data_IF_456189036834
#
_entry.id   IF_456189036834
#
_cell.length_a   1.000
_cell.length_b   1.000
_cell.length_c   1.000
_cell.angle_alpha   90.00
_cell.angle_beta   90.00
_cell.angle_gamma   90.00
#
_symmetry.space_group_name_H-M   'P 1'
#
loop_
_entity.id
_entity.type
_entity.pdbx_description
1 polymer ?
#
# COMPACT_ATOMS: atom_id res chain seq x y z
N UNK A 1 18.13 14.28 -13.57
CA UNK A 1 16.71 14.68 -13.75
C UNK A 1 16.03 14.47 -12.09
N UNK A 2 15.06 15.84 -12.44
CA UNK A 2 14.60 16.09 -11.00
C UNK A 2 12.95 16.11 -11.29
N UNK A 3 12.49 15.67 -9.95
CA UNK A 3 10.76 15.90 -10.19
C UNK A 3 9.98 17.03 -10.23
N UNK A 4 10.81 17.99 -10.08
CA UNK A 4 10.20 19.27 -10.36
C UNK A 4 10.16 19.71 -11.95
N UNK A 5 11.41 19.32 -12.62
CA UNK A 5 11.81 19.59 -13.96
C UNK A 5 10.14 18.53 -14.48
N UNK A 6 10.22 17.61 -14.18
CA UNK A 6 9.15 16.54 -14.82
C UNK A 6 7.97 17.15 -14.44
N UNK A 7 7.56 17.69 -13.18
CA UNK A 7 6.35 18.82 -13.53
C UNK A 7 5.97 19.99 -14.16
N UNK A 8 6.95 20.00 -13.93
CA UNK A 8 7.03 21.54 -15.24
C UNK A 8 7.14 21.68 -16.57
N UNK A 9 7.10 20.24 -17.01
CA UNK A 9 7.11 19.99 -18.39
C UNK A 9 5.21 19.69 -18.87
N UNK A 10 4.72 19.44 -17.64
CA UNK A 10 3.19 19.54 -17.85
C UNK A 10 2.31 20.54 -18.16
N UNK A 11 1.25 20.26 -19.20
CA UNK A 11 0.07 21.76 -18.96
C UNK A 11 -0.07 22.72 -18.02
N UNK A 12 0.54 23.71 -17.74
CA UNK A 12 0.90 24.54 -16.65
C UNK A 12 -0.27 25.10 -16.29
N UNK A 13 -1.64 25.26 -16.98
CA UNK A 13 -3.15 25.75 -16.51
C UNK A 13 -3.71 24.95 -15.98
N UNK A 14 -3.62 23.67 -16.23
CA UNK A 14 -4.31 22.25 -15.69
C UNK A 14 -3.99 22.11 -13.92
N UNK A 15 -5.36 21.92 -13.37
CA UNK A 15 -4.90 21.30 -11.84
C UNK A 15 -3.98 19.71 -11.83
N UNK A 16 -3.44 19.82 -10.72
CA UNK A 16 -2.54 19.03 -10.60
C UNK A 16 -2.85 18.36 -9.11
N UNK A 17 -3.11 19.01 -8.25
CA UNK A 17 -2.98 18.54 -7.14
C UNK A 17 -4.22 19.53 -5.97
N UNK A 18 -5.13 18.78 -5.86
CA UNK A 18 -6.89 18.82 -5.40
C UNK A 18 -6.73 18.41 -3.43
N UNK A 19 -6.70 19.30 -2.65
CA UNK A 19 -6.39 18.70 -1.27
C UNK A 19 -6.97 18.82 -0.71
N UNK A 20 -8.40 18.35 -0.13
CA UNK A 20 -9.87 18.75 0.34
C UNK A 20 -10.55 19.84 -0.90
N UNK A 21 -10.13 21.12 -0.21
CA UNK A 21 -10.80 21.92 -0.86
C UNK A 21 -9.45 23.10 -1.60
N UNK A 22 -8.20 23.22 -1.18
CA UNK A 22 -7.61 23.36 -2.15
C UNK A 22 -7.10 23.12 -3.12
N UNK A 23 -6.90 23.95 -4.11
CA UNK A 23 -6.52 23.44 -5.30
C UNK A 23 -5.02 24.11 -6.14
N UNK A 24 -4.28 23.28 -6.61
CA UNK A 24 -2.98 23.83 -7.17
C UNK A 24 -3.36 23.20 -8.63
N UNK A 25 -2.36 24.09 -9.66
CA UNK A 25 -2.48 24.09 -11.06
C UNK A 25 -1.07 23.41 -11.40
N UNK A 26 -0.63 23.06 -12.21
CA UNK A 26 0.69 22.64 -12.41
C UNK A 26 1.89 23.53 -12.18
N UNK A 27 1.29 24.87 -12.98
CA UNK A 27 2.40 25.84 -12.52
C UNK A 27 2.36 26.17 -11.09
N UNK A 28 1.16 26.38 -10.06
CA UNK A 28 1.40 26.51 -8.90
C UNK A 28 1.86 25.85 -8.10
N UNK A 29 2.34 24.28 -8.09
CA UNK A 29 2.61 23.30 -7.21
C UNK A 29 4.63 23.81 -7.98
N UNK A 30 4.64 23.90 -9.24
CA UNK A 30 6.22 23.78 -9.64
C UNK A 30 6.92 25.29 -9.34
N UNK A 31 5.65 26.83 -8.68
CA UNK A 31 6.14 27.95 -8.29
C UNK A 31 6.33 28.12 -6.84
N UNK A 32 5.68 27.13 -6.49
CA UNK A 32 5.59 26.78 -4.58
C UNK A 32 6.95 26.05 -4.18
N UNK A 33 7.47 25.06 -4.87
CA UNK A 33 8.51 24.59 -4.68
C UNK A 33 9.74 25.45 -5.26
N UNK A 34 10.12 25.84 -6.06
CA UNK A 34 10.95 26.72 -6.76
C UNK A 34 11.34 27.52 -4.88
N UNK A 35 9.78 28.85 -5.31
CA UNK A 35 10.17 29.64 -3.93
C UNK A 35 10.52 28.81 -2.54
N UNK A 36 10.35 27.74 -2.35
CA UNK A 36 11.09 27.25 -1.46
C UNK A 36 12.30 26.48 -1.25
N UNK A 37 12.41 26.20 -2.65
CA UNK A 37 13.92 26.28 -3.19
C UNK A 37 14.91 27.36 -2.84
N UNK A 38 14.52 28.20 -3.07
CA UNK A 38 15.06 29.46 -2.92
C UNK A 38 15.39 29.57 -1.32
N UNK A 39 14.48 29.20 -0.66
CA UNK A 39 14.80 29.83 0.47
C UNK A 39 15.81 28.33 1.68
N UNK A 40 15.49 27.40 0.54
CA UNK A 40 15.86 26.17 1.57
C UNK A 40 17.44 26.15 1.97
N UNK A 41 17.54 25.62 2.85
CA UNK A 41 19.25 25.26 3.52
C UNK A 41 19.60 23.63 2.99
N UNK A 42 20.60 24.11 1.87
CA UNK A 42 21.09 22.27 1.55
C UNK A 42 22.36 22.22 2.23
N UNK A 43 22.64 22.73 2.98
CA UNK A 43 24.08 21.83 3.98
C UNK A 43 24.03 20.58 5.25
N UNK A 44 22.69 19.84 4.87
CA UNK A 44 22.48 18.86 5.21
C UNK A 44 22.34 17.88 4.23
N UNK A 45 23.16 16.31 4.50
CA UNK A 45 22.82 15.63 3.37
C UNK A 45 21.60 14.90 3.05
N UNK A 46 20.48 15.27 3.67
CA UNK A 46 19.18 14.94 3.61
C UNK A 46 18.05 15.64 4.42
N UNK A 47 16.76 16.12 4.26
CA UNK A 47 15.77 16.55 4.66
C UNK A 47 14.58 15.77 5.01
N UNK A 48 14.30 15.65 6.44
CA UNK A 48 12.87 14.82 6.72
C UNK A 48 11.58 15.64 6.29
N UNK A 49 10.88 15.41 5.88
CA UNK A 49 9.54 16.48 5.31
C UNK A 49 8.44 16.06 6.43
N UNK A 50 8.35 16.71 7.27
CA UNK A 50 7.04 16.55 8.52
C UNK A 50 6.05 17.47 8.43
N UNK A 51 5.32 17.63 7.09
CA UNK A 51 4.29 18.52 6.64
C UNK A 51 3.06 17.19 7.13
N UNK A 52 2.02 17.92 7.82
CA UNK A 52 0.57 17.53 7.90
C UNK A 52 -0.29 17.45 6.62
N UNK A 53 -0.01 18.58 5.91
CA UNK A 53 -0.99 18.87 4.60
C UNK A 53 0.32 17.52 3.33
N UNK A 54 -0.79 16.98 2.36
CA UNK A 54 -0.57 16.77 1.48
C UNK A 54 0.57 16.89 0.19
N UNK A 55 0.18 18.31 0.07
CA UNK A 55 1.06 19.33 -0.69
C UNK A 55 1.51 20.15 -0.51
N UNK A 56 1.90 20.44 1.37
CA UNK A 56 2.98 21.00 2.03
C UNK A 56 3.67 19.56 1.62
N UNK A 57 3.52 18.22 1.92
CA UNK A 57 4.90 16.94 1.56
C UNK A 57 5.26 17.03 0.28
N UNK A 58 4.61 17.37 -1.22
CA UNK A 58 4.81 17.46 -2.12
C UNK A 58 5.69 18.55 -2.76
N UNK A 59 5.31 19.63 -2.72
CA UNK A 59 6.02 21.18 -2.72
C UNK A 59 7.27 20.87 -1.86
N UNK A 60 7.44 20.63 -0.72
CA UNK A 60 9.04 20.22 -0.28
C UNK A 60 9.63 19.16 -1.01
N UNK A 61 8.87 18.13 -1.38
CA UNK A 61 9.69 16.78 -1.87
C UNK A 61 10.28 17.01 -3.18
N UNK A 62 9.22 18.27 -4.01
CA UNK A 62 9.73 18.52 -5.10
C UNK A 62 11.04 19.95 -5.18
N UNK A 63 10.86 20.70 -4.16
CA UNK A 63 12.06 21.97 -4.05
C UNK A 63 13.02 21.36 -3.96
N UNK A 64 13.36 20.26 -2.63
CA UNK A 64 14.41 19.67 -3.05
C UNK A 64 15.11 18.53 -3.89
N UNK A 65 13.89 18.06 -4.66
CA UNK A 65 14.38 17.16 -5.84
C UNK A 65 15.78 17.46 -6.48
N UNK A 66 16.45 16.72 -6.79
CA UNK A 66 17.21 17.13 -7.86
C UNK A 66 18.32 17.74 -7.09
N UNK A 67 18.65 18.41 -5.56
CA UNK A 67 19.63 18.62 -4.83
C UNK A 67 20.73 18.50 -4.54
N UNK A 68 21.44 18.66 -4.04
CA UNK A 68 22.70 17.65 -3.10
C UNK A 68 22.01 17.24 -1.10
N UNK A 69 20.56 17.28 -1.07
CA UNK A 69 19.78 17.37 -0.15
C UNK A 69 18.91 16.54 0.01
N UNK A 70 18.96 15.06 0.25
CA UNK A 70 18.17 14.19 -0.10
C UNK A 70 17.04 14.31 0.00
N UNK A 71 15.33 14.40 -0.12
CA UNK A 71 14.74 14.89 0.79
C UNK A 71 13.97 13.11 0.94
N UNK A 72 13.23 12.90 2.33
CA UNK A 72 12.63 11.63 3.03
C UNK A 72 11.30 12.61 3.62
N UNK A 73 10.35 11.75 2.89
CA UNK A 73 9.06 11.83 3.57
C UNK A 73 8.82 11.36 4.58
N UNK A 74 8.28 12.09 6.14
CA UNK A 74 8.66 11.30 7.15
C UNK A 74 7.21 11.30 7.55
N UNK A 75 7.20 9.77 8.62
CA UNK A 75 5.58 9.33 9.58
C UNK A 75 5.98 10.47 10.51
N UNK A 76 5.22 10.33 11.58
CA UNK A 76 4.85 11.15 12.95
C UNK A 76 5.43 10.30 13.71
N UNK A 77 5.41 8.49 13.26
CA UNK A 77 6.15 7.53 14.48
C UNK A 77 8.02 8.17 13.92
N UNK A 78 8.36 8.02 13.17
CA UNK A 78 9.33 8.51 12.94
C UNK A 78 10.41 9.68 12.57
N UNK A 79 9.53 10.53 13.76
CA UNK A 79 10.27 12.03 14.25
C UNK A 79 10.87 11.64 14.83
N UNK A 80 10.50 10.34 15.80
CA UNK A 80 11.40 10.32 17.39
C UNK A 80 12.34 9.58 16.87
N UNK A 81 12.89 9.09 16.05
CA UNK A 81 13.38 7.83 15.44
C UNK A 81 14.79 8.89 14.48
N UNK A 82 16.30 8.45 15.32
CA UNK A 82 17.46 9.21 14.64
C UNK A 82 17.46 8.24 13.76
N UNK A 83 18.21 8.65 12.41
CA UNK A 83 18.49 8.05 11.13
C UNK A 83 19.91 8.15 10.81
N UNK A 84 20.74 7.64 10.40
CA UNK A 84 21.90 7.67 10.44
C UNK A 84 22.17 7.97 8.61
N UNK A 85 22.63 9.58 8.19
CA UNK A 85 22.44 9.71 7.29
C UNK A 85 24.33 9.95 6.28
N UNK A 86 25.00 9.22 7.72
CA UNK A 86 26.59 9.35 7.02
C UNK A 86 27.09 9.09 5.69
N UNK A 87 25.87 7.30 4.93
CA UNK A 87 26.19 6.95 4.12
C UNK A 87 25.12 6.57 3.15
N UNK A 88 24.70 8.21 2.73
CA UNK A 88 23.68 8.18 1.42
C UNK A 88 24.47 7.59 -0.15
N UNK A 89 23.97 6.86 -0.49
CA UNK A 89 24.17 6.44 -2.12
C UNK A 89 24.57 7.75 -2.91
N UNK A 90 25.44 7.82 -3.48
CA UNK A 90 25.30 8.79 -4.66
C UNK A 90 24.05 9.09 -5.66
N UNK A 91 24.00 7.99 -6.29
CA UNK A 91 22.51 7.66 -7.36
C UNK A 91 20.98 8.40 -6.23
N UNK A 92 21.34 8.10 -5.05
CA UNK A 92 20.27 8.57 -4.77
C UNK A 92 19.58 10.06 -4.22
N UNK A 93 18.16 9.90 -4.83
CA UNK A 93 17.30 11.38 -5.45
C UNK A 93 16.34 11.48 -4.06
N UNK A 94 15.77 10.60 -3.48
CA UNK A 94 15.03 10.43 -2.06
C UNK A 94 15.35 9.18 -1.50
N UNK A 95 14.91 9.45 -0.24
CA UNK A 95 14.36 8.07 0.85
C UNK A 95 13.08 7.78 1.09
N UNK A 96 12.76 6.63 1.31
CA UNK A 96 11.73 6.08 1.69
C UNK A 96 11.79 5.16 2.73
N UNK A 97 10.43 5.41 3.56
CA UNK A 97 10.50 4.78 5.08
C UNK A 97 9.64 3.77 4.75
N UNK A 98 10.14 2.40 5.56
CA UNK A 98 9.62 0.71 5.52
C UNK A 98 8.92 0.96 7.35
N UNK A 99 7.45 0.44 7.52
CA UNK A 99 7.38 0.31 9.01
C UNK A 99 7.70 -0.99 8.71
N UNK A 100 8.94 -1.31 9.61
CA UNK A 100 9.51 -2.67 9.95
C UNK A 100 8.93 -3.11 11.14
N UNK A 101 8.58 -4.65 10.66
CA UNK A 101 7.52 -5.82 11.59
C UNK A 101 8.30 -5.82 12.99
N UNK A 102 9.24 -4.96 13.21
CA UNK A 102 10.15 -4.91 14.55
C UNK A 102 9.21 -3.73 15.27
N UNK A 103 8.67 -2.58 14.67
CA UNK A 103 8.01 -1.75 15.01
C UNK A 103 9.17 0.00 14.86
N UNK A 104 10.39 -0.24 14.00
CA UNK A 104 10.99 0.59 14.04
C UNK A 104 11.28 1.05 12.60
N UNK A 105 10.97 2.03 11.93
CA UNK A 105 11.20 2.38 10.54
C UNK A 105 12.54 1.95 10.22
N UNK A 106 12.26 1.63 8.88
CA UNK A 106 13.98 1.45 8.20
C UNK A 106 14.39 2.57 6.51
N UNK A 107 14.68 3.37 7.12
CA UNK A 107 15.24 4.40 5.56
C UNK A 107 15.95 3.66 4.86
N UNK A 108 15.45 3.73 3.44
CA UNK A 108 15.43 3.03 2.09
C UNK A 108 15.85 4.26 1.46
N UNK A 109 17.25 3.96 0.22
CA UNK A 109 17.55 5.16 -0.83
C UNK A 109 17.12 4.41 -1.99
N UNK A 110 16.72 5.46 -2.64
CA UNK A 110 16.17 5.35 -4.74
C UNK A 110 16.82 6.50 -5.36
N UNK A 111 17.73 5.67 -5.86
CA UNK A 111 17.92 6.74 -7.63
C UNK A 111 16.67 7.02 -8.29
N UNK A 112 17.20 7.83 -9.02
CA UNK A 112 15.82 8.44 -10.11
C UNK A 112 15.69 7.31 -11.02
N UNK A 113 16.32 6.52 -11.42
CA UNK A 113 15.70 5.54 -12.62
C UNK A 113 15.40 4.03 -12.00
N UNK A 114 15.67 3.87 -10.43
CA UNK A 114 15.08 2.76 -9.56
C UNK A 114 13.51 3.19 -9.72
N UNK A 115 12.94 4.19 -9.86
CA UNK A 115 11.91 4.66 -9.29
C UNK A 115 10.96 5.69 -10.58
N UNK A 116 11.80 6.85 -11.17
CA UNK A 116 10.67 7.26 -12.58
C UNK A 116 10.84 6.90 -13.93
N UNK A 117 11.25 5.39 -13.70
CA UNK A 117 11.51 4.89 -15.19
C UNK A 117 10.50 3.87 -15.57
N UNK A 118 10.03 3.70 -14.00
CA UNK A 118 9.05 2.69 -13.81
C UNK A 118 7.83 3.40 -14.32
N UNK A 119 7.34 4.78 -14.30
CA UNK A 119 5.90 5.58 -14.17
C UNK A 119 5.58 4.83 -16.02
N UNK A 120 6.15 4.85 -17.12
CA UNK A 120 5.56 4.75 -18.04
C UNK A 120 4.68 3.26 -18.18
N UNK A 121 5.22 2.20 -17.35
CA UNK A 121 4.65 0.70 -17.54
C UNK A 121 3.52 0.69 -16.26
N UNK A 122 3.56 1.72 -14.46
CA UNK A 122 2.87 1.74 -14.03
C UNK A 122 1.40 2.03 -14.63
N UNK A 123 1.81 3.44 -15.36
CA UNK A 123 0.70 4.06 -15.81
C UNK A 123 0.13 3.66 -16.73
N UNK A 124 0.54 2.85 -17.97
CA UNK A 124 -0.03 1.38 -18.97
C UNK A 124 -1.10 0.59 -17.95
N UNK A 125 -0.22 -0.27 -17.02
CA UNK A 125 -1.29 -1.06 -16.47
C UNK A 125 -2.03 -1.09 -15.52
N UNK A 126 -2.25 0.66 -15.06
CA UNK A 126 -3.12 1.50 -14.11
C UNK A 126 -4.11 2.33 -14.53
N UNK A 127 -4.13 2.35 -15.95
CA UNK A 127 -4.95 2.71 -17.31
C UNK A 127 -4.90 4.52 -17.00
N UNK A 128 -3.81 4.88 -16.52
CA UNK A 128 -3.36 6.18 -15.88
C UNK A 128 -2.73 6.97 -17.20
N UNK A 129 -3.20 8.07 -17.66
CA UNK A 129 -3.04 9.09 -18.41
C UNK A 129 -3.10 10.64 -18.24
N UNK A 130 -3.13 12.02 -19.10
CA UNK A 130 -3.25 12.76 -18.85
C UNK A 130 -4.72 13.54 -18.73
N UNK A 131 -6.09 12.68 -18.63
CA UNK A 131 -7.10 13.15 -18.21
C UNK A 131 -7.56 12.14 -17.08
N UNK A 132 -6.65 11.56 -16.35
CA UNK A 132 -6.81 11.18 -15.28
C UNK A 132 -7.47 12.09 -14.31
N UNK A 133 -7.91 12.18 -13.42
CA UNK A 133 -8.74 12.14 -11.78
C UNK A 133 -8.60 11.48 -11.13
N UNK A 134 -7.00 11.24 -10.27
CA UNK A 134 -7.33 10.00 -9.39
C UNK A 134 -7.80 10.49 -7.97
N UNK A 135 -8.80 9.89 -6.98
CA UNK A 135 -8.94 9.95 -5.74
C UNK A 135 -8.11 9.22 -4.90
N UNK A 136 -7.33 9.85 -4.15
CA UNK A 136 -6.16 8.87 -2.93
C UNK A 136 -6.54 9.72 -1.67
N UNK A 137 -6.31 8.49 -0.20
CA UNK A 137 -6.63 8.95 0.74
C UNK A 137 -5.13 8.42 1.25
N UNK A 138 -4.92 9.82 2.07
CA UNK A 138 -3.42 9.43 2.78
C UNK A 138 -2.15 10.25 2.26
N UNK A 139 -1.05 9.85 3.50
CA UNK A 139 0.35 10.88 3.00
C UNK A 139 1.25 10.29 2.27
N UNK A 140 1.88 11.02 1.32
CA UNK A 140 3.47 10.72 0.42
C UNK A 140 4.47 9.77 1.45
N UNK A 141 4.37 9.84 2.45
CA UNK A 141 4.90 9.05 3.38
C UNK A 141 4.61 7.58 3.32
N UNK A 142 3.42 7.00 2.81
CA UNK A 142 3.41 5.89 2.47
C UNK A 142 4.53 5.37 0.88
N UNK A 143 4.97 4.76 0.71
CA UNK A 143 5.39 4.33 -0.66
C UNK A 143 4.70 4.45 -1.89
N UNK A 144 3.82 3.72 -1.60
CA UNK A 144 2.71 3.15 -2.33
C UNK A 144 1.79 4.34 -2.79
N UNK A 145 1.18 5.09 -2.14
CA UNK A 145 1.36 6.56 -2.24
C UNK A 145 1.71 7.60 -3.14
N UNK A 146 3.22 7.89 -2.76
CA UNK A 146 4.23 7.93 -2.93
C UNK A 146 4.16 7.89 -5.33
N UNK A 147 4.26 6.28 -5.00
CA UNK A 147 4.41 6.33 -6.22
C UNK A 147 3.38 6.38 -7.15
N UNK A 148 2.12 6.36 -6.85
CA UNK A 148 1.03 6.57 -7.36
C UNK A 148 0.99 8.32 -8.13
N UNK A 149 1.11 8.65 -7.03
CA UNK A 149 0.80 10.77 -6.94
C UNK A 149 1.82 10.80 -8.03
N UNK A 150 3.29 10.69 -8.11
CA UNK A 150 4.00 10.94 -8.84
C UNK A 150 4.17 10.32 -10.31
N UNK A 151 3.42 9.05 -10.14
CA UNK A 151 2.94 8.82 -11.70
C UNK A 151 1.79 9.02 -12.63
N UNK A 152 0.96 9.68 -11.76
CA UNK A 152 0.10 10.24 -12.13
C UNK A 152 0.11 11.81 -12.80
N UNK A 153 1.38 12.36 -11.65
CA UNK A 153 1.66 14.17 -12.15
C UNK A 153 2.60 13.61 -12.86
N UNK A 154 3.30 12.71 -13.68
CA UNK A 154 3.96 12.15 -14.43
C UNK A 154 3.20 12.35 -15.88
N UNK A 155 2.36 11.49 -15.36
CA UNK A 155 0.96 11.67 -16.45
C UNK A 155 0.65 12.80 -17.10
N UNK A 156 0.80 14.10 -16.71
CA UNK A 156 -0.32 15.21 -16.60
C UNK A 156 -1.53 15.02 -15.86
N UNK A 157 -1.71 13.97 -15.05
CA UNK A 157 -3.14 13.82 -14.55
C UNK A 157 -3.17 14.60 -13.56
N UNK A 158 -4.61 14.48 -12.65
CA UNK A 158 -4.56 15.48 -11.45
C UNK A 158 -5.27 14.64 -10.45
N UNK A 159 -4.58 15.01 -9.17
CA UNK A 159 -4.75 14.39 -7.77
C UNK A 159 -5.97 15.28 -7.19
N UNK A 160 -6.90 14.12 -6.82
CA UNK A 160 -8.24 14.51 -5.75
C UNK A 160 -7.52 13.65 -4.27
N UNK A 161 -6.96 14.48 -3.14
CA UNK A 161 -6.30 14.11 -2.40
C UNK A 161 -6.71 14.53 -0.16
N UNK A 162 -7.21 13.41 0.36
CA UNK A 162 -7.23 13.81 1.40
C UNK A 162 -6.36 12.86 2.84
N UNK A 163 -6.34 13.66 3.88
CA UNK A 163 -5.67 12.95 4.84
C UNK A 163 -6.77 12.42 5.64
N UNK A 164 -8.35 13.06 5.80
CA UNK A 164 -9.18 12.85 6.60
C UNK A 164 -9.72 11.21 6.07
N UNK A 165 -9.88 10.24 6.79
CA UNK A 165 -10.62 9.21 7.48
C UNK A 165 -12.02 9.88 7.37
N UNK A 166 -13.04 9.75 6.32
CA UNK A 166 -14.50 10.55 5.93
C UNK A 166 -15.08 9.27 4.72
N UNK A 167 -15.33 8.70 4.17
CA UNK A 167 -16.11 8.03 3.07
C UNK A 167 -17.31 9.03 1.84
N UNK A 168 -17.68 9.35 3.43
CA UNK A 168 -18.68 10.13 2.72
C UNK A 168 -17.97 12.06 2.13
N UNK A 169 -17.42 12.30 2.79
CA UNK A 169 -16.33 13.59 2.23
C UNK A 169 -15.49 12.65 0.73
N UNK A 170 -15.07 11.49 0.92
CA UNK A 170 -14.28 11.18 -0.29
C UNK A 170 -15.42 10.87 -1.88
N UNK A 171 -16.34 10.56 -1.11
CA UNK A 171 -17.36 10.37 -2.26
C UNK A 171 -17.52 12.04 -2.87
N UNK A 172 -17.82 13.20 -1.78
CA UNK A 172 -18.45 14.61 -2.41
C UNK A 172 -17.18 14.91 -3.05
N UNK A 173 -15.56 14.77 -2.99
CA UNK A 173 -14.80 15.20 -3.53
C UNK A 173 -14.36 14.32 -5.04
N UNK A 174 -15.02 12.70 -5.20
CA UNK A 174 -14.82 12.06 -5.89
C UNK A 174 -15.90 12.53 -7.16
N UNK A 175 -17.44 13.24 -6.28
CA UNK A 175 -18.33 13.81 -7.16
C UNK A 175 -17.70 15.37 -8.01
N UNK A 176 -17.41 15.90 -6.91
CA UNK A 176 -17.17 17.53 -7.46
C UNK A 176 -15.94 17.92 -8.40
N UNK A 177 -15.04 16.70 -8.44
CA UNK A 177 -13.76 16.85 -9.21
C UNK A 177 -14.21 15.78 -10.41
N UNK A 178 -15.14 15.19 -10.62
CA UNK A 178 -15.34 14.56 -11.83
C UNK A 178 -14.18 13.39 -11.74
N UNK A 179 -14.27 12.50 -10.57
CA UNK A 179 -13.06 11.52 -10.36
C UNK A 179 -13.18 10.72 -11.23
N UNK A 180 -12.25 9.85 -11.76
CA UNK A 180 -12.06 8.80 -12.97
C UNK A 180 -11.19 7.16 -12.59
N UNK A 181 -10.66 8.15 -11.83
CA UNK A 181 -10.07 6.59 -10.84
C UNK A 181 -9.47 6.72 -9.56
N UNK A 182 -9.22 5.59 -8.93
CA UNK A 182 -9.26 5.31 -7.69
C UNK A 182 -8.52 4.73 -6.96
N UNK A 183 -7.64 5.38 -6.16
CA UNK A 183 -6.55 4.27 -5.44
C UNK A 183 -6.80 4.71 -3.67
N UNK A 184 -6.86 3.44 -3.30
CA UNK A 184 -7.39 2.88 -1.82
C UNK A 184 -6.70 1.11 -1.79
N UNK A 185 -6.55 1.14 -0.41
CA UNK A 185 -6.43 -0.14 0.03
C UNK A 185 -7.77 -0.73 -0.15
N UNK A 186 -8.03 -2.28 -0.42
CA UNK A 186 -9.23 -2.92 -0.33
C UNK A 186 -10.04 -2.71 1.06
N UNK A 187 -9.58 -2.45 1.94
CA UNK A 187 -10.38 -2.55 3.38
C UNK A 187 -11.32 -0.88 3.27
N UNK A 188 -10.27 -0.16 2.68
CA UNK A 188 -11.07 1.18 2.74
C UNK A 188 -12.03 1.22 1.49
N UNK A 189 -11.79 0.40 0.04
CA UNK A 189 -11.92 0.69 -0.95
C UNK A 189 -13.47 -0.18 -0.73
N UNK A 190 -13.64 -1.30 0.01
CA UNK A 190 -14.68 -1.77 0.64
C UNK A 190 -15.55 -0.74 1.03
N UNK A 191 -15.49 0.24 1.76
CA UNK A 191 -16.20 0.98 2.71
C UNK A 191 -17.04 1.76 1.26
N UNK A 192 -16.60 2.41 0.37
CA UNK A 192 -17.25 2.81 -0.51
C UNK A 192 -18.76 2.58 -1.14
N UNK A 193 -19.28 0.86 -1.08
CA UNK A 193 -20.42 0.70 -1.45
C UNK A 193 -21.49 0.87 -0.96
N UNK A 194 -20.60 0.98 0.63
CA UNK A 194 -22.04 1.18 1.72
C UNK A 194 -22.29 2.43 1.69
N UNK A 195 -21.97 3.35 1.06
CA UNK A 195 -22.54 5.28 1.01
C UNK A 195 -23.22 5.75 -0.06
N UNK A 196 -22.72 4.55 -1.52
CA UNK A 196 -23.01 5.03 -2.96
C UNK A 196 -24.57 4.70 -2.37
N UNK A 197 -25.24 5.56 -3.27
CA UNK A 197 -26.68 5.15 -3.94
C UNK A 197 -26.51 4.71 -4.90
N UNK A 198 -25.96 5.21 -5.83
CA UNK A 198 -26.19 4.81 -7.52
C UNK A 198 -25.00 4.88 -7.72
N UNK A 199 -24.88 3.72 -9.31
CA UNK A 199 -23.43 3.80 -9.61
C UNK A 199 -22.45 4.45 -10.15
N UNK A 200 -21.57 4.93 -9.84
CA UNK A 200 -20.76 5.72 -10.73
C UNK A 200 -19.93 5.07 -12.25
N UNK A 201 -20.37 5.34 -12.81
CA UNK A 201 -20.00 4.89 -14.55
C UNK A 201 -18.66 5.95 -15.00
N UNK A 202 -18.32 6.79 -13.77
CA UNK A 202 -17.07 7.71 -14.86
C UNK A 202 -15.85 7.25 -14.10
N UNK A 203 -15.74 6.76 -12.64
CA UNK A 203 -14.64 5.39 -12.59
C UNK A 203 -14.31 4.63 -13.39
N UNK A 204 -12.93 5.05 -14.37
CA UNK A 204 -12.73 3.51 -15.40
C UNK A 204 -11.50 2.71 -14.92
N UNK A 205 -10.96 3.47 -13.85
CA UNK A 205 -10.21 2.51 -13.11
C UNK A 205 -10.10 2.73 -11.37
N UNK A 206 -9.76 1.30 -11.04
CA UNK A 206 -9.55 1.10 -9.82
C UNK A 206 -8.00 0.14 -9.42
N UNK A 207 -7.12 1.08 -8.41
CA UNK A 207 -6.00 0.27 -7.97
C UNK A 207 -5.90 0.08 -6.49
N UNK A 208 -5.62 -1.12 -6.41
CA UNK A 208 -5.30 -1.03 -4.90
C UNK A 208 -3.98 -2.14 -4.51
N UNK A 209 -3.93 -2.20 -3.63
CA UNK A 209 -2.37 -3.13 -3.32
C UNK A 209 -2.12 -3.27 -1.69
N UNK A 210 -1.46 -3.96 -0.69
CA UNK A 210 -0.87 -4.02 0.06
C UNK A 210 -2.03 -4.60 1.27
N UNK A 211 -3.34 -5.37 0.52
CA UNK A 211 -3.99 -6.67 1.29
C UNK A 211 -4.66 -7.54 -0.02
N UNK A 212 -4.64 -8.75 0.30
CA UNK A 212 -5.66 -9.60 -0.06
C UNK A 212 -6.72 -8.63 -0.73
N UNK A 213 -7.53 -9.15 -2.10
CA UNK A 213 -8.36 -8.74 -2.72
C UNK A 213 -8.79 -10.40 -3.60
N UNK A 214 -10.03 -10.81 -3.14
CA UNK A 214 -10.76 -11.88 -4.32
C UNK A 214 -12.08 -11.04 -5.01
N UNK A 215 -12.35 -12.16 -5.68
CA UNK A 215 -13.42 -12.50 -7.01
C UNK A 215 -14.62 -11.57 -6.53
N UNK A 216 -15.26 -11.52 -5.41
CA UNK A 216 -16.35 -11.28 -4.40
C UNK A 216 -16.36 -10.24 -4.56
N UNK A 217 -14.63 -9.66 -3.48
CA UNK A 217 -14.76 -8.25 -3.28
C UNK A 217 -14.63 -7.20 -4.62
N UNK A 218 -14.05 -7.57 -5.94
CA UNK A 218 -13.85 -7.41 -6.94
C UNK A 218 -15.54 -7.50 -7.48
N UNK A 219 -16.27 -8.16 -7.43
CA UNK A 219 -17.59 -7.98 -8.32
C UNK A 219 -18.37 -6.96 -7.24
N UNK A 220 -18.56 -6.73 -5.76
CA UNK A 220 -18.89 -5.48 -5.19
C UNK A 220 -18.61 -4.79 -5.47
N UNK A 221 -17.45 -4.09 -5.93
CA UNK A 221 -16.97 -2.60 -6.06
C UNK A 221 -17.42 -2.50 -7.61
N UNK A 222 -18.06 -3.65 -8.43
CA UNK A 222 -18.34 -3.62 -9.71
C UNK A 222 -19.69 -3.51 -9.93
N UNK A 223 -20.13 -3.46 -9.07
CA UNK A 223 -21.80 -3.14 -9.16
C UNK A 223 -21.48 -1.43 -8.82
N UNK A 224 -21.03 -1.11 -8.16
CA UNK A 224 -20.69 0.27 -7.91
C UNK A 224 -20.30 1.55 -9.03
N UNK A 225 -18.89 0.54 -9.52
CA UNK A 225 -18.49 1.38 -10.38
C UNK A 225 -18.14 0.02 -11.26
N UNK A 226 -19.31 0.30 -12.54
CA UNK A 226 -19.15 -1.02 -13.58
C UNK A 226 -18.61 -0.91 -14.61
N UNK A 227 -18.24 0.11 -14.66
CA UNK A 227 -16.94 0.95 -16.14
C UNK A 227 -15.73 0.61 -15.31
N UNK A 228 -15.49 0.24 -14.05
CA UNK A 228 -13.79 0.07 -13.55
C UNK A 228 -13.16 -1.31 -13.85
N UNK A 229 -11.78 -0.59 -14.64
CA UNK A 229 -10.51 -1.72 -14.84
C UNK A 229 -10.51 -1.76 -13.30
N UNK A 230 -10.45 -2.96 -12.71
CA UNK A 230 -10.05 -3.45 -11.20
C UNK A 230 -8.23 -3.85 -11.56
N UNK A 231 -7.22 -3.17 -10.91
CA UNK A 231 -5.91 -3.99 -10.66
C UNK A 231 -5.74 -3.61 -9.30
N UNK A 232 -4.92 -5.40 -8.84
CA UNK A 232 -4.26 -5.65 -7.20
C UNK A 232 -3.02 -5.82 -7.52
N UNK A 233 -2.25 -5.27 -7.21
CA UNK A 233 -1.07 -4.84 -7.06
C UNK A 233 -0.21 -5.75 -5.77
N UNK A 234 0.55 -6.26 -6.11
CA UNK A 234 1.76 -6.45 -5.17
C UNK A 234 2.73 -6.21 -5.80
N UNK A 235 3.60 -5.54 -4.53
CA UNK A 235 4.98 -4.48 -4.13
C UNK A 235 5.36 -4.16 -2.68
N UNK A 236 6.48 -3.89 -2.84
CA UNK A 236 7.63 -3.64 -1.64
C UNK A 236 7.68 -2.65 -1.22
N UNK A 237 8.37 -1.92 -0.94
CA UNK A 237 8.93 -0.40 -0.50
C UNK A 237 10.95 -0.53 -1.32
N UNK A 238 11.13 -1.88 -1.01
CA UNK A 238 12.57 -2.37 -1.45
C UNK A 238 12.68 -2.26 -3.20
N UNK A 239 11.63 -2.95 -3.82
CA UNK A 239 11.57 -3.44 -5.00
C UNK A 239 10.45 -2.79 -5.67
N UNK A 240 9.46 -2.12 -5.30
CA UNK A 240 8.48 -1.22 -6.42
C UNK A 240 7.53 -2.08 -6.59
N UNK A 241 6.45 -1.96 -7.99
CA UNK A 241 5.80 -3.55 -8.03
C UNK A 241 6.15 -4.44 -8.63
N UNK A 242 5.76 -5.24 -8.42
CA UNK A 242 6.28 -6.87 -8.93
C UNK A 242 5.56 -7.50 -9.30
N UNK A 243 3.75 -7.61 -8.83
CA UNK A 243 3.23 -8.72 -9.92
C UNK A 243 1.70 -7.38 -9.67
N UNK A 244 0.81 -7.87 -10.73
CA UNK A 244 -0.57 -7.65 -10.41
C UNK A 244 -1.61 -8.21 -11.31
N UNK A 245 -2.87 -8.66 -10.63
CA UNK A 245 -4.12 -9.16 -11.41
C UNK A 245 -5.35 -8.24 -11.81
N UNK A 246 -5.87 -8.44 -12.60
CA UNK A 246 -6.99 -8.04 -13.10
C UNK A 246 -8.29 -8.46 -12.18
N UNK A 247 -9.28 -7.98 -12.53
CA UNK A 247 -10.46 -7.87 -11.60
C UNK A 247 -10.89 -9.37 -12.62
N UNK A 248 -10.79 -9.61 -13.84
CA UNK A 248 -11.24 -10.55 -14.33
C UNK A 248 -10.58 -11.74 -14.51
N UNK A 249 -9.41 -11.90 -13.90
CA UNK A 249 -8.41 -12.71 -13.33
C UNK A 249 -8.77 -13.00 -12.02
N UNK A 250 -8.97 -12.74 -11.20
CA UNK A 250 -9.78 -13.01 -10.12
C UNK A 250 -10.53 -14.10 -9.68
N UNK A 251 -10.18 -14.82 -8.76
CA UNK A 251 -10.75 -16.08 -8.22
C UNK A 251 -10.97 -15.81 -6.43
N UNK A 252 -11.73 -17.18 -6.48
CA UNK A 252 -11.87 -17.10 -4.84
C UNK A 252 -10.49 -17.76 -3.95
N UNK A 253 -9.40 -18.12 -4.84
CA UNK A 253 -8.56 -18.27 -4.35
C UNK A 253 -7.20 -16.78 -4.16
N UNK A 254 -7.66 -16.15 -2.70
CA UNK A 254 -7.08 -14.77 -2.39
C UNK A 254 -5.43 -14.67 -2.96
N UNK A 255 -4.84 -16.18 -2.95
CA UNK A 255 -3.15 -16.36 -3.16
C UNK A 255 -3.09 -15.79 -3.89
N UNK A 256 -3.75 -15.97 -5.34
CA UNK A 256 -3.37 -15.71 -6.71
C UNK A 256 -3.27 -14.11 -6.86
N UNK A 257 -2.34 -13.79 -7.02
CA UNK A 257 -1.60 -12.32 -6.92
C UNK A 257 -0.95 -12.01 -8.43
N UNK A 258 -1.40 -12.76 -8.96
CA UNK A 258 -1.16 -12.66 -10.71
C UNK A 258 -0.02 -12.70 -12.00
N UNK A 259 0.67 -11.71 -12.36
CA UNK A 259 1.77 -12.13 -13.33
C UNK A 259 2.74 -10.85 -12.90
N UNK A 260 3.76 -11.16 -13.09
CA UNK A 260 4.96 -9.77 -13.18
C UNK A 260 4.50 -8.97 -14.03
N UNK A 261 5.04 -7.50 -13.31
CA UNK A 261 5.38 -5.97 -14.35
C UNK A 261 6.67 -6.07 -15.26
N UNK A 262 5.89 -5.41 -16.51
CA UNK A 262 7.26 -5.46 -17.68
C UNK A 262 8.62 -5.10 -16.96
N UNK A 263 9.76 -5.59 -17.27
CA UNK A 263 11.09 -5.78 -16.36
C UNK A 263 11.20 -6.07 -15.31
N UNK A 264 10.11 -6.94 -14.47
CA UNK A 264 10.17 -7.56 -12.98
C UNK A 264 10.59 -8.85 -13.43
N UNK A 265 11.14 -9.85 -12.94
CA UNK A 265 11.36 -11.36 -12.76
C UNK A 265 11.20 -11.65 -11.47
N UNK A 266 10.49 -12.63 -11.46
CA UNK A 266 9.81 -13.57 -10.64
C UNK A 266 10.54 -15.00 -10.72
N UNK A 267 11.47 -15.43 -9.39
CA UNK A 267 11.71 -17.09 -9.34
C UNK A 267 11.21 -17.71 -7.71
N UNK A 268 10.71 -18.48 -7.90
CA UNK A 268 10.54 -19.06 -6.72
C UNK A 268 11.18 -20.74 -6.16
N UNK A 269 12.02 -20.38 -5.02
CA UNK A 269 12.97 -21.82 -5.04
C UNK A 269 13.08 -21.77 -3.43
N UNK A 270 12.21 -23.38 -3.27
CA UNK A 270 11.54 -23.58 -1.87
C UNK A 270 10.80 -23.11 -1.04
N UNK A 271 10.21 -22.61 -1.55
CA UNK A 271 8.97 -21.89 -1.83
C UNK A 271 9.21 -20.20 -1.26
N UNK A 272 10.16 -20.06 -1.36
CA UNK A 272 10.63 -18.40 -0.84
C UNK A 272 10.81 -17.73 -2.18
N UNK A 273 9.93 -16.56 -2.26
CA UNK A 273 10.03 -15.76 -3.50
C UNK A 273 11.26 -15.20 -3.84
N UNK A 274 12.24 -14.55 -4.56
CA UNK A 274 12.87 -14.25 -5.38
C UNK A 274 12.89 -13.43 -6.50
N UNK A 275 13.25 -11.86 -6.78
CA UNK A 275 12.65 -10.82 -7.11
C UNK A 275 13.79 -10.44 -7.79
N UNK A 276 14.03 -10.27 -9.40
CA UNK A 276 14.85 -9.24 -9.85
C UNK A 276 14.41 -8.38 -10.69
N UNK A 277 14.60 -7.05 -10.43
CA UNK A 277 13.88 -5.94 -11.03
C UNK A 277 15.38 -4.98 -11.36
N UNK A 278 15.23 -3.67 -11.80
CA UNK A 278 15.96 -2.57 -12.10
C UNK A 278 15.34 -1.60 -10.91
N UNK A 279 14.24 -1.82 -10.65
CA UNK A 279 13.12 -0.70 -10.43
C UNK A 279 13.41 -1.11 -8.57
N UNK A 280 14.42 -1.26 -8.06
CA UNK A 280 15.06 -1.91 -6.23
C UNK A 280 15.70 -0.31 -5.75
N UNK A 281 15.41 -0.73 -4.25
CA UNK A 281 16.26 0.37 -3.59
C UNK A 281 18.20 0.00 -3.87
N UNK A 282 18.91 1.50 -3.53
CA UNK A 282 20.15 1.22 -3.44
C UNK A 282 20.70 0.28 -2.09
N UNK A 283 21.81 -0.16 -2.57
CA UNK A 283 22.39 -1.41 -1.35
C UNK A 283 21.59 -2.81 -1.75
N UNK A 284 20.95 -3.46 -1.96
CA UNK A 284 20.60 -4.38 -1.82
C UNK A 284 21.09 -5.51 -3.01
N UNK A 285 21.34 -6.18 -2.66
CA UNK A 285 21.39 -7.99 -3.62
C UNK A 285 20.51 -8.16 -4.62
N UNK A 286 20.53 -8.82 -6.18
CA UNK A 286 19.88 -9.24 -7.03
C UNK A 286 20.12 -10.55 -7.24
N UNK A 287 19.12 -12.10 -7.30
CA UNK A 287 17.79 -11.50 -7.39
C UNK A 287 17.64 -11.29 -5.26
N UNK A 288 16.78 -10.28 -4.68
CA UNK A 288 16.25 -10.44 -3.50
C UNK A 288 15.04 -11.03 -3.01
N UNK A 289 15.19 -11.41 -2.03
CA UNK A 289 13.76 -11.96 -1.12
C UNK A 289 13.36 -11.03 -0.20
N UNK A 290 12.00 -10.96 -0.19
CA UNK A 290 11.58 -10.49 1.08
C UNK A 290 10.76 -11.25 2.33
N UNK A 291 11.60 -12.19 2.48
CA UNK A 291 11.58 -13.47 2.88
C UNK A 291 9.83 -14.13 2.90
N UNK A 292 8.94 -13.47 1.98
CA UNK A 292 7.93 -14.02 1.74
C UNK A 292 7.80 -15.34 0.54
N UNK A 293 6.61 -16.04 0.85
CA UNK A 293 6.58 -17.60 0.50
C UNK A 293 5.32 -17.50 -0.38
N UNK A 294 5.54 -18.46 -1.73
CA UNK A 294 4.87 -18.73 -2.76
C UNK A 294 4.93 -19.34 -3.67
N UNK A 295 4.42 -19.67 -4.75
CA UNK A 295 4.37 -20.81 -5.82
C UNK A 295 4.12 -19.71 -7.41
N UNK A 296 4.50 -20.19 -8.21
CA UNK A 296 4.07 -20.29 -9.39
C UNK A 296 3.56 -21.09 -10.26
N UNK A 297 2.06 -20.43 -10.57
CA UNK A 297 1.70 -22.33 -11.08
C UNK A 297 1.72 -22.51 -12.84
N UNK A 298 1.22 -22.93 -13.79
CA UNK A 298 1.58 -23.86 -14.80
C UNK A 298 1.52 -22.10 -15.98
N UNK A 299 1.13 -21.41 -15.82
CA UNK A 299 0.83 -19.86 -16.47
C UNK A 299 1.54 -19.05 -15.73
N UNK A 300 2.75 -19.09 -15.20
CA UNK A 300 3.50 -18.35 -14.38
C UNK A 300 2.99 -17.18 -13.77
N UNK A 301 1.92 -17.51 -13.52
CA UNK A 301 1.03 -16.22 -12.19
C UNK A 301 2.11 -16.53 -10.59
N UNK A 302 1.92 -15.89 -10.07
CA UNK A 302 2.72 -16.07 -8.52
C UNK A 302 0.97 -16.13 -7.33
N UNK A 303 1.31 -16.95 -6.73
CA UNK A 303 0.57 -17.29 -5.82
C UNK A 303 1.29 -16.85 -4.45
N UNK A 304 1.00 -15.67 -3.39
CA UNK A 304 1.71 -15.82 -2.34
C UNK A 304 0.78 -16.30 -1.15
N UNK A 305 1.55 -16.75 -0.38
CA UNK A 305 1.14 -18.25 0.55
C UNK A 305 1.80 -17.22 2.11
N UNK A 306 1.99 -16.02 2.10
CA UNK A 306 2.15 -15.47 3.16
C UNK A 306 3.59 -15.02 3.59
N UNK A 307 4.32 -14.29 4.65
CA UNK A 307 5.27 -13.84 4.83
C UNK A 307 6.04 -15.14 5.83
N UNK A 308 7.12 -15.47 5.69
CA UNK A 308 8.24 -16.11 6.80
C UNK A 308 8.00 -15.67 8.14
N UNK A 309 7.98 -14.91 8.78
CA UNK A 309 7.10 -14.08 9.84
C UNK A 309 6.16 -14.42 9.90
N UNK A 310 5.43 -14.66 9.18
CA UNK A 310 3.89 -14.87 9.62
C UNK A 310 3.52 -16.53 9.69
N UNK A 311 4.20 -16.84 9.35
CA UNK A 311 4.62 -18.45 9.88
C UNK A 311 4.82 -18.27 11.53
N UNK A 312 3.69 -18.99 12.40
CA UNK A 312 3.96 -19.25 13.67
C UNK A 312 4.07 -20.59 14.07
N UNK A 313 4.97 -20.76 14.89
CA UNK A 313 5.46 -22.37 15.18
C UNK A 313 4.53 -22.35 16.19
N UNK A 314 3.47 -23.57 16.14
CA UNK A 314 2.66 -23.97 17.54
C UNK A 314 3.33 -25.18 17.77
N UNK A 315 3.78 -25.30 18.67
CA UNK A 315 3.83 -26.83 19.27
C UNK A 315 4.80 -27.30 18.31
N UNK A 316 5.68 -26.82 17.49
CA UNK A 316 6.55 -27.83 16.49
C UNK A 316 5.65 -27.54 15.22
N UNK A 317 4.76 -27.26 15.07
CA UNK A 317 4.41 -26.98 13.87
C UNK A 317 3.64 -25.73 13.23
N UNK A 318 4.63 -25.69 11.44
CA UNK A 318 4.52 -24.64 11.16
C UNK A 318 2.90 -23.67 10.58
N UNK A 319 2.48 -22.84 11.34
CA UNK A 319 1.04 -22.25 10.65
C UNK A 319 1.22 -21.23 10.12
N UNK A 320 0.27 -20.99 9.16
CA UNK A 320 0.22 -19.87 7.99
C UNK A 320 -0.83 -18.97 9.14
N UNK A 321 -0.48 -17.42 9.32
CA UNK A 321 -1.37 -16.52 10.09
C UNK A 321 -2.40 -16.15 9.27
N UNK A 322 -1.52 -15.89 8.04
CA UNK A 322 -2.63 -15.23 7.10
C UNK A 322 -3.34 -16.07 6.50
N UNK A 323 -3.04 -17.34 6.13
CA UNK A 323 -4.50 -18.48 6.30
C UNK A 323 -5.79 -18.66 7.23
N UNK A 324 -4.81 -18.20 8.65
CA UNK A 324 -6.08 -18.34 9.42
C UNK A 324 -6.78 -17.08 9.56
N UNK A 325 -5.81 -15.99 9.26
CA UNK A 325 -7.27 -14.60 9.18
C UNK A 325 -8.00 -14.84 8.05
N UNK A 326 -7.29 -15.14 7.15
CA UNK A 326 -8.26 -15.19 5.55
C UNK A 326 -9.93 -16.17 6.33
N UNK A 327 -9.37 -17.85 6.56
CA UNK A 327 -10.67 -18.44 7.54
C UNK A 327 -11.36 -17.63 7.95
N UNK A 328 -11.15 -16.73 9.13
CA UNK A 328 -12.03 -15.82 9.75
C UNK A 328 -12.51 -14.48 9.19
N UNK A 329 -11.77 -14.03 7.86
CA UNK A 329 -12.62 -13.07 7.41
C UNK A 329 -13.88 -13.48 6.11
N UNK A 330 -13.70 -14.59 5.85
CA UNK A 330 -14.59 -15.14 4.96
C UNK A 330 -15.52 -15.41 5.73
N UNK A 331 -16.02 -15.60 6.97
CA UNK A 331 -17.09 -15.98 7.51
C UNK A 331 -17.97 -14.21 7.45
N UNK A 332 -19.20 -14.76 7.53
CA UNK A 332 -20.16 -13.44 7.60
C UNK A 332 -20.15 -12.46 8.93
N UNK A 333 -20.23 -11.37 8.78
CA UNK A 333 -19.94 -10.03 9.72
C UNK A 333 -18.78 -10.28 10.46
N UNK A 334 -17.40 -10.96 9.89
CA UNK A 334 -15.63 -10.62 9.97
C UNK A 334 -15.59 -10.07 9.06
N UNK A 335 -15.16 -8.18 9.45
CA UNK A 335 -14.32 -7.39 8.87
C UNK A 335 -13.28 -7.90 8.88
N UNK A 336 -12.56 -7.81 9.94
CA UNK A 336 -11.20 -7.82 10.02
C UNK A 336 -10.88 -9.24 11.07
N UNK A 337 -9.59 -9.57 10.70
CA UNK A 337 -8.87 -10.70 11.46
C UNK A 337 -7.42 -10.41 11.80
N UNK A 338 -6.39 -10.73 12.93
CA UNK A 338 -5.29 -10.89 13.18
C UNK A 338 -4.91 -11.99 14.28
N UNK A 339 -4.05 -12.85 13.84
CA UNK A 339 -3.38 -13.84 14.16
C UNK A 339 -1.98 -13.41 15.02
N UNK A 340 -1.94 -14.11 16.24
CA UNK A 340 -0.78 -14.04 17.05
C UNK A 340 -0.91 -15.48 18.08
N UNK A 341 0.70 -15.62 17.96
CA UNK A 341 1.27 -16.67 18.93
C UNK A 341 1.63 -16.50 20.07
N UNK A 342 1.57 -16.78 21.13
CA UNK A 342 2.04 -16.09 22.24
C UNK A 342 2.16 -17.83 23.21
N UNK A 343 3.35 -17.66 24.03
CA UNK A 343 3.59 -19.50 24.58
C UNK A 343 2.87 -18.70 25.71
N UNK A 344 2.34 -19.60 26.41
CA UNK A 344 1.73 -19.46 27.58
C UNK A 344 2.07 -20.99 28.48
N UNK A 345 1.80 -20.77 29.56
CA UNK A 345 2.17 -22.38 30.32
C UNK A 345 2.95 -23.45 29.73
N UNK A 346 3.83 -23.65 29.20
CA UNK A 346 4.87 -24.28 28.21
C UNK A 346 4.04 -24.62 26.85
N UNK A 347 3.42 -24.25 26.57
CA UNK A 347 2.70 -24.54 24.96
C UNK A 347 2.38 -23.16 24.48
N UNK A 348 2.55 -22.91 23.07
CA UNK A 348 2.56 -22.31 22.21
C UNK A 348 1.03 -22.27 21.54
N UNK A 349 0.30 -21.09 21.66
CA UNK A 349 -1.02 -20.62 22.18
C UNK A 349 -1.72 -19.27 20.53
N UNK A 350 -2.02 -19.63 19.52
CA UNK A 350 -2.64 -18.94 18.68
C UNK A 350 -4.19 -18.57 19.49
N UNK A 351 -3.85 -16.91 19.32
CA UNK A 351 -5.19 -16.12 19.72
C UNK A 351 -5.30 -15.07 18.65
N UNK A 352 -6.55 -15.50 18.32
CA UNK A 352 -7.25 -14.23 17.12
C UNK A 352 -7.69 -13.53 17.08
N UNK A 353 -7.79 -12.52 17.05
CA UNK A 353 -8.03 -10.92 17.65
C UNK A 353 -9.12 -11.09 16.21
N UNK A 354 -10.48 -10.57 16.58
CA UNK A 354 -11.48 -10.21 15.20
C UNK A 354 -12.40 -9.13 15.18
N UNK A 355 -12.30 -8.04 14.29
CA UNK A 355 -13.01 -7.36 14.04
C UNK A 355 -14.65 -7.67 13.88
N UNK A 356 -15.27 -7.66 14.45
CA UNK A 356 -16.92 -8.06 14.26
C UNK A 356 -17.86 -7.12 14.43
N UNK A 357 -18.84 -7.13 13.08
CA UNK A 357 -20.17 -6.71 12.87
C UNK A 357 -21.03 -7.45 13.50
N UNK A 358 -21.06 -8.43 13.94
CA UNK A 358 -22.04 -9.86 14.39
C UNK A 358 -21.26 -10.47 15.70
N UNK A 359 -21.83 -10.91 16.88
CA UNK A 359 -21.37 -11.74 17.87
C UNK A 359 -21.54 -13.30 17.29
N UNK A 360 -20.52 -14.03 17.93
CA UNK A 360 -20.17 -15.44 17.54
C UNK A 360 -19.53 -16.11 18.75
N UNK A 361 -20.28 -16.89 19.30
CA UNK A 361 -19.45 -17.86 19.76
C UNK A 361 -18.43 -18.52 19.67
N UNK A 362 -17.25 -18.65 20.42
CA UNK A 362 -16.43 -19.84 20.31
C UNK A 362 -16.25 -20.49 19.82
N UNK A 363 -17.20 -21.57 20.21
CA UNK A 363 -17.73 -22.92 19.86
C UNK A 363 -17.99 -22.95 18.24
N UNK A 364 -19.12 -21.77 18.14
CA UNK A 364 -19.78 -21.56 16.72
C UNK A 364 -18.45 -21.24 15.44
N UNK A 365 -17.29 -20.24 16.03
CA UNK A 365 -15.91 -19.81 15.22
C UNK A 365 -15.34 -21.36 15.11
N UNK A 366 -14.85 -22.02 15.66
CA UNK A 366 -14.01 -23.47 15.44
C UNK A 366 -14.88 -24.09 15.19
N UNK A 367 -16.27 -24.52 14.88
CA UNK A 367 -16.91 -25.21 14.57
C UNK A 367 -16.79 -24.78 12.34
N UNK A 368 -16.93 -23.68 12.32
CA UNK A 368 -16.57 -23.26 11.23
C UNK A 368 -15.84 -22.89 10.60
N UNK A 369 -14.56 -23.05 11.51
CA UNK A 369 -13.11 -22.64 10.84
C UNK A 369 -12.04 -24.36 10.45
N UNK A 370 -12.84 -25.26 11.17
CA UNK A 370 -12.80 -26.78 11.02
C UNK A 370 -13.12 -27.00 9.19
N UNK A 371 -13.74 -26.26 8.92
CA UNK A 371 -14.08 -26.78 7.48
C UNK A 371 -13.20 -25.89 6.13
N UNK A 372 -11.88 -25.42 6.62
CA UNK A 372 -10.81 -25.01 6.01
C UNK A 372 -9.91 -25.64 6.58
N UNK A 373 -9.36 -25.33 8.01
CA UNK A 373 -8.38 -25.45 8.88
C UNK A 373 -8.03 -27.12 9.48
N UNK A 374 -7.20 -26.83 9.73
CA UNK A 374 -6.78 -28.38 10.14
C UNK A 374 -7.14 -27.70 11.72
N UNK A 375 -6.89 -28.83 12.81
CA UNK A 375 -6.83 -28.88 14.14
C UNK A 375 -5.84 -27.86 14.62
N UNK A 376 -4.67 -27.91 14.43
CA UNK A 376 -3.62 -27.16 14.82
C UNK A 376 -3.17 -26.05 14.49
N UNK A 377 -4.14 -25.62 13.35
CA UNK A 377 -4.25 -24.15 13.20
C UNK A 377 -5.21 -23.50 13.76
N UNK A 378 -6.37 -24.12 14.50
CA UNK A 378 -7.51 -23.47 14.85
C UNK A 378 -7.06 -22.54 16.16
N UNK A 379 -7.32 -21.83 16.45
CA UNK A 379 -6.98 -20.70 17.28
C UNK A 379 -8.05 -21.03 18.78
N UNK A 380 -6.86 -21.13 20.01
CA UNK A 380 -7.71 -21.38 21.46
C UNK A 380 -8.16 -20.32 21.85
N UNK A 381 -7.97 -19.20 21.79
CA UNK A 381 -8.89 -18.31 21.90
C UNK A 381 -8.67 -17.16 20.86
N UNK A 382 -10.03 -16.20 20.88
CA UNK A 382 -11.00 -15.47 20.62
C UNK A 382 -10.94 -14.23 21.16
N UNK A 383 -10.52 -12.76 20.67
CA UNK A 383 -10.27 -11.92 21.12
C UNK A 383 -11.27 -10.48 20.17
N UNK A 384 -12.53 -10.27 21.27
CA UNK A 384 -13.85 -9.77 19.96
C UNK A 384 -13.62 -8.25 20.26
N UNK A 385 -13.59 -7.60 18.76
CA UNK A 385 -13.03 -5.91 18.77
C UNK A 385 -13.88 -5.42 18.21
N UNK A 386 -14.72 -4.22 18.13
CA UNK A 386 -15.58 -3.48 17.29
C UNK A 386 -14.81 -3.06 15.87
N UNK A 387 -13.58 -2.40 16.48
CA UNK A 387 -12.35 -2.36 15.46
C UNK A 387 -10.97 -2.82 16.24
N UNK A 388 -10.35 -3.41 14.74
CA UNK A 388 -8.65 -3.32 15.35
C UNK A 388 -7.63 -2.75 15.29
N UNK A 389 -6.55 -2.48 15.83
CA UNK A 389 -5.51 -1.09 16.00
C UNK A 389 -5.08 -1.34 14.55
N UNK A 390 -5.16 -0.05 14.30
CA UNK A 390 -4.08 -0.08 12.42
C UNK A 390 -3.41 0.75 12.95
N UNK A 391 -1.82 0.85 12.70
CA UNK A 391 -0.39 1.42 12.06
C UNK A 391 -0.76 2.92 11.34
N UNK A 392 -0.21 3.71 10.85
CA UNK A 392 -0.17 4.88 9.82
C UNK A 392 -0.64 4.04 8.58
N UNK A 393 -0.17 2.91 8.32
CA UNK A 393 -0.69 2.32 6.99
C UNK A 393 -1.61 1.89 6.75
N UNK A 394 -2.62 1.92 7.40
CA UNK A 394 -3.65 1.35 7.42
C UNK A 394 -3.91 0.06 7.93
N UNK A 395 -2.92 -0.72 8.15
CA UNK A 395 -2.47 -2.00 8.21
C UNK A 395 -2.47 -2.21 9.88
N UNK A 396 -3.17 -3.65 10.47
CA UNK A 396 -3.37 -3.94 11.62
C UNK A 396 -2.34 -3.84 12.16
N UNK A 397 -2.23 -3.34 13.23
CA UNK A 397 -1.24 -3.00 14.25
C UNK A 397 -0.65 -4.09 15.57
N UNK A 398 0.01 -4.89 14.64
CA UNK A 398 -0.01 -6.32 15.55
C UNK A 398 0.65 -5.81 17.30
N UNK A 399 1.88 -5.28 17.29
CA UNK A 399 2.08 -4.75 18.46
C UNK A 399 1.17 -4.20 19.26
N UNK A 400 0.47 -3.07 19.07
CA UNK A 400 -0.80 -3.04 19.85
C UNK A 400 -1.55 -3.81 20.39
N UNK A 401 -1.61 -5.01 19.50
CA UNK A 401 -2.76 -6.33 19.88
C UNK A 401 -1.53 -7.14 20.92
N UNK A 402 -0.50 -7.12 20.56
CA UNK A 402 0.29 -8.22 21.95
C UNK A 402 0.00 -6.87 22.98
N UNK A 403 0.41 -5.72 23.30
CA UNK A 403 0.05 -5.37 24.33
C UNK A 403 -1.50 -5.37 25.14
N UNK A 404 -2.49 -5.71 24.39
CA UNK A 404 -3.66 -5.98 24.71
C UNK A 404 -3.78 -7.22 25.65
N UNK A 405 -3.20 -8.38 25.44
CA UNK A 405 -2.66 -9.40 26.00
C UNK A 405 -1.92 -9.80 27.13
#
# INVERSE_FOLDING_TARGET
MDYLTLIAQQKQDKLALIEDEEEYTYAGLAQAARELRNQADFSAPAVFIHESSIARQLIAFLAYSGTKTVPVIATEVSKKQQFCCDAIPQAACMGVMTSGSTGKSKLLWRSYHSWADFFPEQNRVFGVDEQTVIFCQGSLAFTGNLNIYMGVLAAGGTLAVTQRFRPRHWLQLMQRYAVNAIYLIPSKLLLLPKFLREPDVRVRSIISGSQSMGRQEADKLLQVFPNADITLYYGASELNYITYIKAEEMTDDRTLIGRSFKGVQVSVCNEEIFIDTPYHVEDITLPFSLKDRGHLDAEGRLHFLGRTDDIVSVNGRKVSAVKVCTALTELEGIEEAAVICRHVDDADVLIAFVGVAREYGKQELVKLLRQTLEDYELPKQFVFMEQLPHNESGKVDKLALKNFL
#
